data_IF_296829324737
#
_entry.id   IF_296829324737
#
_cell.length_a   1.000
_cell.length_b   1.000
_cell.length_c   1.000
_cell.angle_alpha   90.00
_cell.angle_beta   90.00
_cell.angle_gamma   90.00
#
_symmetry.space_group_name_H-M   'P 1'
#
loop_
_entity.id
_entity.type
_entity.pdbx_description
1 polymer ?
#
# COMPACT_ATOMS: atom_id res chain seq x y z
N UNK A 1 6.69 8.85 8.79
CA UNK A 1 4.94 8.68 8.77
C UNK A 1 4.56 10.24 9.00
N UNK A 2 5.16 11.50 9.72
CA UNK A 2 5.13 12.95 9.62
C UNK A 2 4.10 13.54 8.52
N UNK A 3 4.98 13.31 7.42
CA UNK A 3 4.57 13.78 5.74
C UNK A 3 3.27 13.81 5.47
N UNK A 4 2.42 12.12 6.20
CA UNK A 4 1.32 11.54 5.31
C UNK A 4 0.63 12.27 6.40
N UNK A 5 0.55 12.03 8.21
CA UNK A 5 0.10 12.64 8.25
C UNK A 5 -0.43 14.59 8.37
N UNK A 6 0.61 15.01 8.01
CA UNK A 6 0.47 16.58 7.36
C UNK A 6 -0.23 16.68 6.40
N UNK A 7 -0.18 15.94 5.30
CA UNK A 7 -0.94 15.51 4.38
C UNK A 7 -2.38 15.51 4.58
N UNK A 8 -2.89 14.61 4.85
CA UNK A 8 -4.23 13.81 6.00
C UNK A 8 -4.66 15.26 6.35
N UNK A 9 -4.19 15.92 7.42
CA UNK A 9 -4.62 16.82 8.39
C UNK A 9 -5.25 18.01 7.73
N UNK A 10 -4.29 18.58 6.68
CA UNK A 10 -4.95 19.50 5.42
C UNK A 10 -5.32 19.46 4.22
N UNK A 11 -6.39 17.94 4.46
CA UNK A 11 -6.98 18.20 3.16
C UNK A 11 -8.59 17.13 3.54
N UNK A 12 -9.30 18.39 3.44
CA UNK A 12 -10.87 17.22 4.24
C UNK A 12 -11.53 16.22 3.66
N UNK A 13 -10.80 15.87 2.16
CA UNK A 13 -11.31 15.08 1.10
C UNK A 13 -10.61 14.05 1.08
N UNK A 14 -10.05 13.58 2.13
CA UNK A 14 -9.22 12.63 2.03
C UNK A 14 -9.55 11.28 2.70
N UNK A 15 -10.41 10.21 2.06
CA UNK A 15 -11.04 9.14 2.29
C UNK A 15 -10.60 7.92 2.60
N UNK A 16 -9.51 7.34 1.73
CA UNK A 16 -9.09 6.10 1.23
C UNK A 16 -7.68 6.15 0.98
N UNK A 17 -6.99 5.69 2.26
CA UNK A 17 -5.45 5.44 1.82
C UNK A 17 -5.25 3.89 1.49
N UNK A 18 -4.24 3.18 0.98
CA UNK A 18 -3.49 1.83 0.19
C UNK A 18 -2.03 1.99 1.08
N UNK A 19 -1.69 0.73 1.67
CA UNK A 19 -0.85 0.16 2.00
C UNK A 19 -0.44 -0.62 1.43
N UNK A 20 0.42 -1.02 0.25
CA UNK A 20 1.20 -2.07 -0.16
C UNK A 20 2.52 -2.25 0.32
N UNK A 21 2.60 -2.92 1.35
CA UNK A 21 3.99 -3.44 1.97
C UNK A 21 3.72 -4.43 2.70
N UNK A 22 4.85 -5.32 2.94
CA UNK A 22 4.98 -6.48 3.96
C UNK A 22 4.08 -5.90 5.36
N UNK A 23 3.25 -6.91 6.12
CA UNK A 23 3.13 -6.46 7.12
C UNK A 23 3.81 -5.90 8.62
N UNK A 24 3.07 -5.01 8.95
CA UNK A 24 4.20 -4.44 10.17
C UNK A 24 5.57 -3.73 10.04
N UNK A 25 5.72 -3.34 8.17
CA UNK A 25 6.83 -2.58 7.84
C UNK A 25 6.27 -0.95 8.00
N UNK A 26 5.29 -0.78 8.46
CA UNK A 26 5.45 0.84 9.13
C UNK A 26 4.25 0.45 10.13
N UNK A 27 4.49 2.22 10.70
CA UNK A 27 3.39 2.25 12.27
C UNK A 27 2.02 2.03 11.99
N UNK A 28 1.11 2.37 10.58
CA UNK A 28 0.14 2.36 10.48
C UNK A 28 -0.60 3.51 11.05
N UNK A 29 -1.55 2.93 11.92
CA UNK A 29 -2.73 4.06 13.25
C UNK A 29 -2.11 4.67 14.05
N UNK A 30 -0.79 3.60 14.91
CA UNK A 30 -0.31 4.27 15.93
C UNK A 30 0.45 5.13 15.74
N UNK A 31 1.07 5.89 14.69
CA UNK A 31 1.23 6.97 14.18
C UNK A 31 0.57 8.06 13.27
N UNK A 32 -0.64 7.87 12.53
CA UNK A 32 -1.53 8.46 12.03
C UNK A 32 -2.37 9.26 12.61
N UNK A 33 -3.03 8.54 14.36
CA UNK A 33 -3.90 9.34 15.04
C UNK A 33 -5.27 10.20 14.34
N UNK A 34 -5.69 9.89 12.89
CA UNK A 34 -6.34 10.07 12.37
C UNK A 34 -7.42 9.30 11.68
N UNK A 35 -8.90 9.76 12.15
CA UNK A 35 -9.86 8.67 11.62
C UNK A 35 -10.05 8.98 10.00
N UNK A 36 -9.63 8.27 9.73
CA UNK A 36 -9.47 7.96 7.99
C UNK A 36 -9.97 6.32 7.48
N UNK A 37 -10.50 5.93 6.15
CA UNK A 37 -10.04 4.16 5.77
C UNK A 37 -8.45 4.48 5.60
N UNK A 38 -8.42 2.86 5.89
CA UNK A 38 -7.23 2.59 5.83
C UNK A 38 -6.60 1.17 5.26
N UNK A 39 -6.52 0.93 4.20
CA UNK A 39 -6.55 -0.60 3.86
C UNK A 39 -4.92 -1.25 3.41
N UNK A 40 -4.81 -2.44 4.32
CA UNK A 40 -3.45 -3.07 4.15
C UNK A 40 -3.73 -4.41 4.14
N UNK A 41 -2.51 -4.75 3.36
CA UNK A 41 -2.77 -6.00 3.24
C UNK A 41 -2.35 -6.84 4.39
N UNK A 42 -3.48 -7.82 4.63
CA UNK A 42 -3.36 -8.68 6.08
C UNK A 42 -2.52 -9.86 5.77
N UNK A 43 -1.86 -10.30 6.96
CA UNK A 43 -1.03 -11.79 7.31
C UNK A 43 -1.42 -12.82 8.00
N UNK A 44 -2.91 -12.82 8.05
CA UNK A 44 -3.46 -13.73 8.94
C UNK A 44 -2.79 -15.07 8.73
N UNK A 45 -2.23 -15.80 10.39
CA UNK A 45 -1.94 -16.79 9.99
C UNK A 45 -3.08 -18.51 9.69
N UNK A 46 -2.25 -19.40 9.43
CA UNK A 46 -3.22 -20.22 8.91
C UNK A 46 -3.88 -21.16 9.74
N UNK A 47 -5.13 -20.99 10.32
CA UNK A 47 -6.10 -21.48 11.34
C UNK A 47 -6.70 -22.68 11.00
N UNK A 48 -6.49 -22.88 9.66
CA UNK A 48 -7.64 -24.11 9.11
C UNK A 48 -6.30 -25.21 8.37
N UNK A 49 -5.40 -25.46 8.92
CA UNK A 49 -4.12 -26.09 8.30
C UNK A 49 -4.36 -26.46 7.45
N UNK A 50 -4.57 -25.67 6.35
CA UNK A 50 -4.42 -25.89 4.49
C UNK A 50 -3.05 -26.09 4.26
N UNK A 51 -2.33 -26.34 3.75
CA UNK A 51 -1.24 -27.18 2.34
C UNK A 51 -0.55 -25.92 2.30
N UNK A 52 -1.74 -25.35 1.36
CA UNK A 52 -1.28 -24.68 0.04
C UNK A 52 -1.80 -22.88 0.24
N UNK A 53 -1.74 -22.80 2.01
CA UNK A 53 -2.09 -21.45 2.26
C UNK A 53 -0.93 -20.19 1.87
N UNK A 54 -1.56 -19.36 1.68
CA UNK A 54 -1.33 -18.21 1.07
C UNK A 54 -1.62 -16.98 1.66
N UNK A 55 -1.61 -16.03 2.86
CA UNK A 55 -1.98 -14.62 3.12
C UNK A 55 -2.41 -13.87 1.72
N UNK A 56 -3.19 -12.57 1.81
CA UNK A 56 -3.33 -11.48 1.09
C UNK A 56 -2.10 -10.89 0.99
N UNK A 57 -1.45 -10.90 1.58
CA UNK A 57 0.63 -10.32 1.66
C UNK A 57 1.03 -11.16 0.72
N UNK A 58 1.23 -12.40 0.76
CA UNK A 58 1.77 -13.21 -0.12
C UNK A 58 1.42 -13.49 -1.68
N UNK A 59 0.02 -13.20 -1.60
CA UNK A 59 -0.68 -13.29 -2.90
C UNK A 59 -0.33 -12.09 -4.20
N UNK A 60 -0.58 -10.74 -3.28
CA UNK A 60 -0.12 -9.21 -4.15
C UNK A 60 1.31 -10.00 -4.14
N UNK A 61 2.18 -10.03 -3.46
CA UNK A 61 3.85 -10.17 -3.57
C UNK A 61 4.20 -11.04 -4.61
N UNK A 62 3.04 -11.89 -4.52
CA UNK A 62 3.15 -12.72 -6.20
C UNK A 62 2.49 -12.73 -7.34
N UNK A 63 1.79 -11.87 -7.58
CA UNK A 63 1.50 -10.69 -8.92
C UNK A 63 0.43 -9.74 -8.24
N UNK A 64 1.45 -8.11 -8.17
CA UNK A 64 1.13 -7.11 -8.12
C UNK A 64 0.01 -6.67 -8.28
N UNK A 65 -0.07 -6.87 -10.03
CA UNK A 65 -0.73 -6.25 -10.92
C UNK A 65 -2.01 -6.80 -10.85
N UNK A 66 -1.91 -8.54 -10.70
CA UNK A 66 -3.09 -9.14 -10.52
C UNK A 66 -4.18 -8.71 -9.72
N UNK A 67 -3.61 -8.30 -8.43
CA UNK A 67 -4.27 -8.29 -7.64
C UNK A 67 -4.82 -6.93 -7.22
N UNK A 68 -4.35 -5.68 -7.97
CA UNK A 68 -4.48 -4.26 -7.77
C UNK A 68 -6.17 -4.65 -9.17
N UNK A 69 -5.73 -5.27 -10.32
CA UNK A 69 -7.17 -5.16 -11.08
C UNK A 69 -7.93 -5.78 -10.26
N UNK A 70 -7.75 -7.15 -9.63
CA UNK A 70 -9.10 -8.10 -9.09
C UNK A 70 -9.85 -6.77 -7.85
N UNK A 71 -8.92 -6.20 -7.24
CA UNK A 71 -9.57 -5.20 -6.13
C UNK A 71 -10.39 -3.99 -6.50
N UNK A 72 -9.33 -3.21 -7.38
CA UNK A 72 -9.19 -2.18 -7.57
C UNK A 72 -9.80 -2.06 -9.20
N UNK A 73 -10.27 -2.37 -10.17
CA UNK A 73 -11.05 -2.29 -11.13
C UNK A 73 -11.36 -1.03 -11.77
N UNK A 74 -11.61 -0.65 -12.63
CA UNK A 74 -11.90 0.60 -12.81
C UNK A 74 -13.43 0.64 -13.52
N UNK A 75 -13.90 -0.75 -13.88
CA UNK A 75 -14.90 -1.28 -14.34
C UNK A 75 -15.95 -1.28 -13.59
N UNK A 76 -15.45 -1.92 -12.26
CA UNK A 76 -16.00 -2.91 -11.11
C UNK A 76 -16.26 -0.34 -10.13
N UNK A 77 -17.46 -0.26 -9.72
CA UNK A 77 -17.69 0.54 -9.03
C UNK A 77 -17.18 1.19 -7.54
N UNK A 78 -15.71 0.72 -7.44
CA UNK A 78 -14.49 0.49 -6.37
C UNK A 78 -14.07 1.49 -6.69
N UNK A 79 -14.04 2.27 -5.15
CA UNK A 79 -13.44 3.70 -4.69
C UNK A 79 -12.03 3.60 -4.97
N UNK A 80 -11.43 4.29 -6.01
CA UNK A 80 -9.53 4.01 -5.96
C UNK A 80 -9.09 5.16 -4.86
N UNK A 81 -8.20 4.74 -4.29
CA UNK A 81 -7.05 4.98 -3.01
C UNK A 81 -6.55 6.47 -3.73
N UNK A 82 -7.26 7.53 -2.41
CA UNK A 82 -6.36 8.91 -2.80
C UNK A 82 -4.60 8.92 -2.63
N UNK A 83 -3.83 8.10 -1.95
CA UNK A 83 -3.15 7.59 -1.82
C UNK A 83 -3.12 6.24 -1.64
N UNK A 84 -1.27 6.18 -1.96
CA UNK A 84 -0.74 4.78 -2.08
C UNK A 84 0.89 5.10 -1.14
N UNK A 85 0.92 3.45 -0.53
CA UNK A 85 2.19 3.61 0.69
C UNK A 85 2.80 2.65 -0.27
N UNK A 86 4.14 2.74 -0.88
CA UNK A 86 4.75 1.04 -1.36
C UNK A 86 5.97 1.28 -0.99
N UNK A 87 6.98 0.08 -1.34
CA UNK A 87 8.13 0.44 -1.69
C UNK A 87 8.78 0.32 -3.06
N UNK A 88 9.61 1.10 -3.35
CA UNK A 88 10.52 1.61 -4.43
C UNK A 88 10.70 0.32 -5.65
N UNK A 89 10.79 -0.53 -4.66
CA UNK A 89 10.95 -2.50 -5.31
C UNK A 89 9.46 -2.75 -6.12
N UNK A 90 8.59 -2.36 -6.01
CA UNK A 90 7.33 -2.58 -6.33
C UNK A 90 6.70 -1.51 -7.34
N UNK A 91 7.29 -0.79 -7.87
CA UNK A 91 6.44 0.52 -8.22
C UNK A 91 6.75 -0.16 -10.07
N UNK A 92 7.91 -0.70 -10.26
CA UNK A 92 8.05 -1.42 -11.66
C UNK A 92 7.10 -2.69 -12.25
N UNK A 93 7.07 -2.92 -10.93
CA UNK A 93 5.70 -4.18 -11.03
C UNK A 93 3.90 -3.92 -11.25
N UNK A 94 3.71 -2.39 -10.82
CA UNK A 94 2.76 -2.21 -10.76
C UNK A 94 2.84 -0.22 -11.47
N UNK A 95 3.72 0.19 -12.32
CA UNK A 95 3.56 0.93 -13.39
C UNK A 95 2.28 1.84 -13.90
N UNK A 96 1.27 0.22 -14.68
CA UNK A 96 0.41 0.71 -15.16
C UNK A 96 -0.64 0.99 -14.37
N UNK A 97 -0.94 1.02 -13.06
CA UNK A 97 -1.88 0.91 -11.95
C UNK A 97 -1.08 2.23 -11.70
N UNK A 98 -0.25 2.96 -10.63
CA UNK A 98 0.35 4.73 -11.05
C UNK A 98 0.27 5.66 -12.09
N UNK A 99 0.19 5.18 -13.14
CA UNK A 99 0.18 6.31 -14.44
C UNK A 99 -0.73 6.93 -13.96
N UNK A 100 -1.70 6.86 -13.25
CA UNK A 100 -2.77 7.76 -12.27
C UNK A 100 -2.46 8.74 -11.55
N UNK A 101 -1.49 8.02 -10.84
CA UNK A 101 -0.63 8.86 -9.43
C UNK A 101 0.91 9.65 -10.00
N UNK A 102 0.71 10.81 -8.98
CA UNK A 102 2.00 11.24 -8.98
C UNK A 102 3.03 10.97 -7.71
N UNK A 103 4.09 11.20 -7.60
CA UNK A 103 4.70 10.41 -6.62
C UNK A 103 4.78 12.25 -5.82
N UNK A 104 4.63 11.94 -4.36
CA UNK A 104 4.29 12.73 -3.62
C UNK A 104 5.64 13.24 -2.61
N UNK A 105 6.14 12.22 -2.57
CA UNK A 105 7.24 11.77 -1.07
C UNK A 105 7.87 10.19 -1.00
N UNK A 106 9.26 10.64 -0.85
CA UNK A 106 10.02 9.46 -1.04
C UNK A 106 10.65 9.15 0.85
N UNK A 107 10.50 8.30 1.45
CA UNK A 107 11.49 7.75 2.47
C UNK A 107 12.05 7.16 2.90
N UNK A 108 13.42 7.52 3.51
CA UNK A 108 14.27 6.11 3.40
C UNK A 108 14.13 5.40 4.14
N UNK A 109 13.89 3.83 4.07
CA UNK A 109 13.99 3.12 4.94
C UNK A 109 15.21 2.20 5.26
N UNK A 110 16.15 1.86 4.60
CA UNK A 110 16.83 0.93 4.61
C UNK A 110 17.48 0.57 3.53
N UNK A 111 19.30 0.45 3.98
CA UNK A 111 20.50 0.34 3.22
C UNK A 111 20.39 -1.10 2.67
N UNK A 112 19.58 -2.13 3.09
CA UNK A 112 19.85 -3.68 2.51
C UNK A 112 18.29 -4.13 3.56
N UNK A 113 17.55 -3.91 1.92
CA UNK A 113 16.21 -4.82 2.21
C UNK A 113 16.17 -6.37 1.59
N UNK A 114 15.60 -6.86 2.13
CA UNK A 114 14.80 -8.36 1.92
C UNK A 114 13.86 -8.16 0.85
N UNK A 115 13.48 -9.20 0.80
CA UNK A 115 13.00 -9.80 -0.57
C UNK A 115 11.73 -8.96 -0.82
N UNK A 116 10.40 -8.97 0.19
CA UNK A 116 9.43 -7.77 -0.27
C UNK A 116 9.58 -6.27 0.49
N UNK A 117 11.11 -5.46 0.83
CA UNK A 117 11.10 -4.42 1.55
C UNK A 117 12.10 -3.59 0.32
N UNK A 118 11.50 -2.81 0.28
CA UNK A 118 12.33 -1.91 -0.46
C UNK A 118 13.55 -0.87 -0.09
N UNK A 119 14.32 -0.05 -0.69
CA UNK A 119 15.18 1.06 0.23
C UNK A 119 14.50 2.41 0.73
N UNK A 120 13.66 2.46 -0.24
CA UNK A 120 12.55 3.57 0.00
C UNK A 120 11.26 3.24 0.07
N UNK A 121 10.67 3.84 1.28
CA UNK A 121 8.78 3.93 0.78
C UNK A 121 8.43 5.23 -0.04
N UNK A 122 7.72 4.85 -1.15
CA UNK A 122 7.08 6.13 -1.67
C UNK A 122 5.89 6.10 -1.06
N UNK A 123 5.80 7.53 -1.19
CA UNK A 123 3.87 8.06 -0.93
C UNK A 123 3.33 8.69 -2.76
N UNK A 124 2.26 7.72 -3.08
CA UNK A 124 1.77 8.36 -4.49
C UNK A 124 0.49 8.84 -3.66
N UNK A 125 0.09 10.42 -4.92
CA UNK A 125 -1.10 10.90 -4.42
C UNK A 125 -1.65 10.73 -5.64
N UNK A 126 -3.41 10.25 -5.91
CA UNK A 126 -3.88 10.42 -7.03
C UNK A 126 -4.36 11.98 -8.11
N UNK A 127 -4.06 11.81 -8.87
CA UNK A 127 -3.73 13.32 -9.80
C UNK A 127 -5.04 13.66 -10.07
#
# INVERSE_FOLDING_TARGET
MNILHKEIANNENINNILFLTPCHATPLYSHLHINVSIKILTCEPNLINNINYMDETDIFFTNPMQWLVENYDINKNITIPNYIILFDNIVPKIDRFLSQYQLLSEVFYTHFPQSNYGKYIYIYKHK
#
